data_IF_429882722075
#
_entry.id   IF_429882722075
#
_cell.length_a   1.000
_cell.length_b   1.000
_cell.length_c   1.000
_cell.angle_alpha   90.00
_cell.angle_beta   90.00
_cell.angle_gamma   90.00
#
_symmetry.space_group_name_H-M   'P 1'
#
loop_
_entity.id
_entity.type
_entity.pdbx_description
1 polymer ?
#
# COMPACT_ATOMS: atom_id res chain seq x y z
N UNK A 1 32.58 15.36 -35.37
CA UNK A 1 32.00 13.82 -35.90
C UNK A 1 31.38 13.09 -35.24
N UNK A 2 30.29 12.74 -34.29
CA UNK A 2 29.45 12.31 -33.93
C UNK A 2 29.48 10.73 -34.07
N UNK A 3 29.07 9.97 -33.20
CA UNK A 3 27.83 9.84 -32.76
C UNK A 3 27.67 9.65 -31.07
N UNK A 4 26.95 10.41 -30.80
CA UNK A 4 25.47 10.50 -30.36
C UNK A 4 24.98 9.02 -30.46
N UNK A 5 24.69 8.58 -28.71
CA UNK A 5 24.14 7.11 -28.21
C UNK A 5 22.67 8.58 -27.66
N UNK A 6 22.09 8.37 -28.24
CA UNK A 6 20.72 9.39 -28.06
C UNK A 6 19.78 8.64 -28.78
N UNK A 7 18.66 7.65 -28.37
CA UNK A 7 17.31 8.15 -28.72
C UNK A 7 16.48 7.40 -27.69
N UNK A 8 17.23 6.53 -26.18
CA UNK A 8 16.30 6.22 -24.72
C UNK A 8 16.02 6.82 -23.21
N UNK A 9 17.09 7.61 -23.58
CA UNK A 9 16.93 8.46 -21.86
C UNK A 9 17.12 9.11 -22.27
N UNK A 10 16.97 10.14 -23.19
CA UNK A 10 16.39 11.69 -23.20
C UNK A 10 14.70 11.92 -23.40
N UNK A 11 14.28 10.87 -24.17
CA UNK A 11 12.53 10.95 -23.73
C UNK A 11 12.16 10.56 -22.29
N UNK A 12 12.94 9.68 -21.52
CA UNK A 12 12.63 9.14 -19.80
C UNK A 12 13.26 10.63 -19.41
N UNK A 13 14.47 11.16 -19.80
CA UNK A 13 14.87 12.58 -18.88
C UNK A 13 13.41 13.53 -19.15
N UNK A 14 13.07 13.62 -20.32
CA UNK A 14 12.12 14.36 -20.61
C UNK A 14 10.52 14.49 -19.86
N UNK A 15 10.28 13.57 -19.91
CA UNK A 15 9.29 13.12 -18.99
C UNK A 15 9.32 12.47 -17.61
N UNK A 16 10.68 11.91 -17.25
CA UNK A 16 10.67 12.27 -15.38
C UNK A 16 10.48 13.66 -14.69
N UNK A 17 10.61 14.41 -15.20
CA UNK A 17 9.84 15.43 -14.07
C UNK A 17 8.62 15.50 -14.41
N UNK A 18 7.85 15.15 -15.49
CA UNK A 18 5.83 14.99 -15.59
C UNK A 18 5.87 13.88 -15.08
N UNK A 19 6.28 12.38 -14.69
CA UNK A 19 6.37 11.36 -13.87
C UNK A 19 6.70 11.84 -12.28
N UNK A 20 7.60 12.87 -12.05
CA UNK A 20 7.44 13.35 -10.83
C UNK A 20 6.26 14.04 -10.28
N UNK A 21 6.25 15.35 -10.90
CA UNK A 21 5.08 15.93 -10.98
C UNK A 21 3.73 15.00 -10.91
N UNK A 22 3.48 13.77 -11.57
CA UNK A 22 2.85 13.17 -11.63
C UNK A 22 2.34 11.88 -10.63
N UNK A 23 3.23 11.98 -9.88
CA UNK A 23 3.35 11.28 -8.54
C UNK A 23 3.33 11.83 -7.50
N UNK A 24 3.76 12.99 -7.24
CA UNK A 24 3.42 13.87 -6.21
C UNK A 24 1.92 14.89 -6.20
N UNK A 25 1.63 14.51 -7.39
CA UNK A 25 0.22 15.06 -7.46
C UNK A 25 -0.64 13.66 -7.04
N UNK A 26 -0.47 12.61 -7.12
CA UNK A 26 -1.16 11.19 -7.12
C UNK A 26 -0.87 10.93 -5.36
N UNK A 27 -0.14 11.53 -4.92
CA UNK A 27 0.19 11.14 -3.85
C UNK A 27 -0.56 11.92 -2.78
N UNK A 28 -0.28 13.79 -3.11
CA UNK A 28 -0.98 14.69 -2.69
C UNK A 28 -2.77 14.17 -2.25
N UNK A 29 -3.18 14.05 -3.49
CA UNK A 29 -4.57 14.09 -3.81
C UNK A 29 -5.17 12.77 -3.54
N UNK A 30 -4.68 11.73 -3.18
CA UNK A 30 -4.87 10.00 -3.48
C UNK A 30 -4.01 9.49 -2.70
N UNK A 31 -3.86 9.72 -1.36
CA UNK A 31 -3.41 8.81 -0.94
C UNK A 31 -4.16 8.08 0.21
N UNK A 32 -4.08 7.09 0.74
CA UNK A 32 -4.72 6.34 1.75
C UNK A 32 -4.75 6.79 3.15
N UNK A 33 -3.75 7.39 3.48
CA UNK A 33 -3.16 7.57 4.83
C UNK A 33 -4.53 9.06 4.84
N UNK A 34 -4.76 9.62 4.37
CA UNK A 34 -5.41 10.99 4.32
C UNK A 34 -7.58 10.65 4.57
N UNK A 35 -7.67 9.27 4.17
CA UNK A 35 -9.01 8.77 5.23
C UNK A 35 -8.79 8.67 6.59
N UNK A 36 -7.55 8.38 7.30
CA UNK A 36 -7.63 8.75 8.82
C UNK A 36 -8.12 10.38 8.99
N UNK A 37 -7.50 10.94 8.53
CA UNK A 37 -7.84 12.57 8.37
C UNK A 37 -9.35 12.57 7.96
N UNK A 38 -9.88 11.88 7.63
CA UNK A 38 -11.56 12.29 6.64
C UNK A 38 -11.95 11.52 8.04
N UNK A 39 -11.95 10.42 8.81
CA UNK A 39 -12.10 10.18 9.56
C UNK A 39 -12.26 10.54 11.32
N UNK A 40 -11.32 11.35 11.37
CA UNK A 40 -10.92 11.91 12.79
C UNK A 40 -11.51 13.04 12.73
N UNK A 41 -10.79 13.80 11.80
CA UNK A 41 -11.01 15.57 11.37
C UNK A 41 -11.79 15.93 10.75
N UNK A 42 -13.01 15.39 10.12
CA UNK A 42 -14.03 15.42 9.07
C UNK A 42 -13.47 16.66 7.82
N UNK A 43 -12.43 16.43 7.39
CA UNK A 43 -11.83 17.10 6.34
C UNK A 43 -12.48 15.98 4.94
N UNK A 44 -12.28 17.46 3.68
CA UNK A 44 -12.34 16.61 2.74
C UNK A 44 -11.01 15.76 1.93
N UNK A 45 -11.36 14.75 1.55
CA UNK A 45 -10.54 13.84 1.10
C UNK A 45 -9.00 14.48 0.21
N UNK A 46 -9.01 15.46 -0.63
CA UNK A 46 -8.18 16.36 -0.95
C UNK A 46 -7.53 16.71 -0.13
N UNK A 47 -7.87 17.90 0.71
CA UNK A 47 -7.55 18.44 2.25
C UNK A 47 -6.57 17.25 3.37
N UNK A 48 -7.61 16.47 3.35
CA UNK A 48 -7.05 15.14 3.99
C UNK A 48 -6.10 14.77 3.55
N UNK A 49 -5.84 14.43 2.53
CA UNK A 49 -4.60 13.75 2.04
C UNK A 49 -3.25 14.41 2.06
N UNK A 50 -2.99 15.86 1.79
CA UNK A 50 -2.49 16.92 1.51
C UNK A 50 -2.01 16.84 3.14
N UNK A 51 -2.52 16.96 3.99
CA UNK A 51 -2.51 17.28 4.92
C UNK A 51 -1.49 15.95 5.96
N UNK A 52 -2.15 15.09 5.57
CA UNK A 52 -1.38 14.24 6.31
C UNK A 52 0.13 13.89 5.61
N UNK A 53 0.09 13.77 4.72
CA UNK A 53 1.31 14.11 3.38
C UNK A 53 2.52 14.96 3.85
N UNK A 54 2.03 15.96 4.36
CA UNK A 54 2.88 17.22 4.70
C UNK A 54 3.37 16.93 6.18
N UNK A 55 2.52 15.92 7.12
CA UNK A 55 2.84 15.95 8.28
C UNK A 55 3.80 14.51 8.56
N UNK A 56 3.83 13.63 7.08
CA UNK A 56 4.87 12.80 6.82
C UNK A 56 6.11 13.60 7.02
N UNK A 57 6.37 14.49 5.76
CA UNK A 57 7.34 14.80 5.34
C UNK A 57 8.24 15.32 7.08
N UNK A 58 7.54 16.04 7.23
CA UNK A 58 8.10 16.83 8.62
C UNK A 58 8.54 15.92 9.50
N UNK A 59 8.10 14.81 9.82
CA UNK A 59 8.67 13.82 10.85
C UNK A 59 9.88 12.81 9.86
N UNK A 60 10.11 13.03 8.31
CA UNK A 60 10.92 11.95 7.81
C UNK A 60 10.21 10.19 7.12
N UNK A 61 8.85 10.23 7.78
CA UNK A 61 8.16 9.19 7.76
C UNK A 61 8.21 8.10 6.52
N UNK A 62 8.34 8.95 5.19
CA UNK A 62 8.35 9.14 3.96
C UNK A 62 9.45 7.30 3.81
N UNK A 63 10.06 7.75 3.96
CA UNK A 63 10.72 6.35 3.81
C UNK A 63 10.66 5.35 4.25
N UNK A 64 10.10 5.25 5.52
CA UNK A 64 9.01 4.36 6.38
C UNK A 64 7.94 3.57 5.78
N UNK A 65 7.23 4.89 4.99
CA UNK A 65 6.22 4.33 3.97
C UNK A 65 6.37 3.86 3.10
N UNK A 66 7.54 4.11 2.80
CA UNK A 66 7.90 3.59 1.04
C UNK A 66 8.09 2.06 1.05
N UNK A 67 8.82 1.76 2.06
CA UNK A 67 9.11 0.47 2.67
C UNK A 67 8.33 -0.13 3.48
N UNK A 68 7.30 0.15 3.95
CA UNK A 68 5.81 -0.89 3.80
C UNK A 68 4.88 -1.62 3.27
N UNK A 69 5.31 -2.87 3.65
CA UNK A 69 4.78 -4.13 3.14
C UNK A 69 2.92 -4.40 3.40
N UNK A 70 3.12 -3.37 4.12
CA UNK A 70 1.36 -3.79 4.73
C UNK A 70 0.39 -4.12 3.75
N UNK A 71 0.25 -3.18 2.37
CA UNK A 71 -0.71 -3.34 1.59
C UNK A 71 -0.34 -4.64 0.91
N UNK A 72 0.64 -4.78 -0.15
CA UNK A 72 1.40 -6.06 -0.51
C UNK A 72 1.07 -7.29 0.02
N UNK A 73 1.28 -7.43 1.32
CA UNK A 73 0.97 -8.49 2.25
C UNK A 73 -0.55 -8.44 2.29
N UNK A 74 -1.58 -7.96 2.57
CA UNK A 74 -2.86 -7.72 2.28
C UNK A 74 -3.02 -8.63 1.16
N UNK A 75 -3.17 -8.12 0.16
CA UNK A 75 -3.44 -8.36 -1.05
C UNK A 75 -3.05 -10.02 -1.33
N UNK A 76 -1.80 -10.53 -0.77
CA UNK A 76 -1.30 -11.85 -0.79
C UNK A 76 -2.26 -13.10 0.29
N UNK A 77 -2.33 -12.45 1.02
CA UNK A 77 -3.18 -13.06 2.25
C UNK A 77 -4.84 -13.19 1.36
N UNK A 78 -5.34 -12.10 0.49
CA UNK A 78 -6.50 -12.25 -0.08
C UNK A 78 -6.80 -13.12 -1.09
N UNK A 79 -5.01 -13.35 -2.18
CA UNK A 79 -4.77 -14.32 -3.02
C UNK A 79 -4.68 -15.56 -2.23
N UNK A 80 -4.29 -15.77 -1.46
CA UNK A 80 -3.67 -17.05 -0.67
C UNK A 80 -5.20 -17.94 -0.45
N UNK A 81 -6.25 -16.80 0.14
CA UNK A 81 -7.35 -17.43 0.79
C UNK A 81 -8.19 -17.71 0.10
N UNK A 82 -8.51 -17.24 -1.20
CA UNK A 82 -9.15 -17.12 -2.21
C UNK A 82 -8.29 -18.46 -2.92
N UNK A 83 -6.81 -18.96 -3.23
CA UNK A 83 -6.20 -20.35 -3.40
C UNK A 83 -6.69 -20.99 -3.33
N UNK A 84 -6.92 -21.02 -1.35
CA UNK A 84 -7.49 -23.03 -0.45
C UNK A 84 -8.49 -22.73 -0.85
N UNK A 85 -9.28 -21.48 -0.83
CA UNK A 85 -11.35 -22.28 -1.26
C UNK A 85 -10.99 -22.89 -2.68
N UNK A 86 -10.39 -22.44 -3.61
CA UNK A 86 -10.59 -22.63 -4.76
C UNK A 86 -10.28 -24.18 -5.01
N UNK A 87 -8.98 -24.73 -4.77
CA UNK A 87 -8.76 -25.92 -4.31
C UNK A 87 -9.58 -26.74 -3.71
N UNK A 88 -9.98 -26.72 -2.40
CA UNK A 88 -10.95 -27.30 -1.26
C UNK A 88 -12.04 -27.66 -2.14
N UNK A 89 -12.93 -26.55 -2.98
CA UNK A 89 -14.17 -26.64 -3.61
C UNK A 89 -13.69 -27.06 -4.76
N UNK A 90 -12.73 -26.96 -5.82
CA UNK A 90 -12.57 -27.87 -6.70
C UNK A 90 -12.04 -29.70 -6.52
N UNK A 91 -11.08 -29.41 -5.55
CA UNK A 91 -11.20 -31.43 -5.48
C UNK A 91 -12.57 -31.94 -5.10
N UNK A 92 -13.11 -31.04 -4.54
CA UNK A 92 -14.73 -31.69 -3.76
C UNK A 92 -15.68 -31.75 -4.93
N UNK A 93 -15.62 -31.01 -6.03
CA UNK A 93 -16.81 -31.14 -7.06
C UNK A 93 -16.34 -32.00 -8.03
N UNK A 94 -15.19 -31.95 -7.86
CA UNK A 94 -14.20 -33.07 -9.09
C UNK A 94 -14.70 -34.86 -8.42
N UNK A 95 -14.93 -34.82 -7.20
CA UNK A 95 -15.50 -35.66 -6.58
C UNK A 95 -17.15 -36.68 -6.99
N UNK A 96 -17.43 -35.29 -6.35
CA UNK A 96 -19.52 -35.70 -7.04
C UNK A 96 -19.67 -35.21 -8.06
N UNK A 97 -19.58 -34.09 -9.04
CA UNK A 97 -19.62 -33.78 -10.28
C UNK A 97 -18.88 -32.90 -11.24
N UNK A 98 -17.78 -33.90 -12.19
CA UNK A 98 -17.43 -33.11 -13.25
C UNK A 98 -17.91 -32.08 -13.96
N UNK A 99 -19.00 -31.31 -14.06
CA UNK A 99 -19.22 -30.47 -15.10
C UNK A 99 -19.41 -29.79 -14.50
N UNK A 100 -19.23 -29.05 -13.12
CA UNK A 100 -19.50 -27.87 -12.61
C UNK A 100 -17.94 -27.51 -11.71
N UNK A 101 -17.03 -28.34 -11.90
CA UNK A 101 -16.09 -27.95 -11.04
C UNK A 101 -15.26 -26.47 -10.82
N UNK A 102 -15.00 -26.43 -12.84
CA UNK A 102 -14.26 -24.95 -13.11
C UNK A 102 -15.11 -23.59 -12.52
N UNK A 103 -16.65 -23.59 -12.75
CA UNK A 103 -17.19 -22.46 -11.94
C UNK A 103 -17.29 -22.58 -10.64
N UNK A 104 -17.50 -23.38 -9.96
CA UNK A 104 -17.58 -23.84 -8.59
C UNK A 104 -16.24 -23.42 -8.12
N UNK A 105 -15.00 -23.72 -8.51
CA UNK A 105 -13.73 -23.20 -8.11
C UNK A 105 -13.38 -21.80 -8.35
N UNK A 106 -13.99 -21.19 -9.49
CA UNK A 106 -13.71 -19.35 -9.81
C UNK A 106 -14.47 -18.85 -8.62
N UNK A 107 -16.19 -19.42 -8.32
CA UNK A 107 -16.85 -18.58 -7.37
C UNK A 107 -16.10 -18.46 -5.92
N UNK A 108 -15.37 -20.24 -5.89
CA UNK A 108 -15.08 -20.03 -4.46
C UNK A 108 -13.75 -19.06 -4.44
N UNK A 109 -13.29 -19.26 -5.82
CA UNK A 109 -11.56 -18.34 -5.45
C UNK A 109 -12.08 -16.59 -5.24
N UNK A 110 -12.98 -16.26 -5.87
CA UNK A 110 -13.46 -14.80 -5.91
C UNK A 110 -14.13 -14.89 -4.19
N UNK A 111 -15.06 -15.21 -3.84
CA UNK A 111 -15.63 -15.37 -2.13
C UNK A 111 -14.53 -15.35 -1.47
N UNK A 112 -13.64 -16.09 -1.54
CA UNK A 112 -12.22 -16.60 -0.66
C UNK A 112 -11.79 -15.04 -0.31
N UNK A 113 -11.39 -14.84 -1.70
CA UNK A 113 -10.17 -13.27 -1.67
C UNK A 113 -11.18 -12.41 -1.03
N UNK A 114 -12.34 -12.11 -1.47
CA UNK A 114 -12.97 -11.09 -1.02
C UNK A 114 -13.55 -10.91 0.66
N UNK A 115 -13.49 -11.67 0.99
CA UNK A 115 -13.69 -12.51 2.57
C UNK A 115 -12.20 -12.12 3.02
N UNK A 116 -11.53 -12.25 2.80
CA UNK A 116 -9.97 -12.56 3.22
C UNK A 116 -9.21 -11.33 3.39
N UNK A 117 -10.02 -10.22 2.01
CA UNK A 117 -9.83 -8.94 2.01
C UNK A 117 -10.48 -8.15 2.72
N UNK A 118 -11.84 -8.54 2.68
CA UNK A 118 -12.65 -7.48 4.33
C UNK A 118 -11.99 -7.57 5.16
N UNK A 119 -11.67 -8.76 5.95
CA UNK A 119 -10.65 -9.61 7.23
C UNK A 119 -9.25 -8.70 7.44
N UNK A 120 -8.50 -8.56 6.22
CA UNK A 120 -7.29 -7.98 6.43
C UNK A 120 -7.30 -6.23 6.10
N UNK A 121 -8.92 -5.96 5.81
CA UNK A 121 -8.88 -4.08 5.47
C UNK A 121 -8.70 -3.47 7.17
N UNK A 122 -9.23 -4.63 8.28
CA UNK A 122 -9.07 -3.80 9.56
C UNK A 122 -6.94 -3.91 9.90
N UNK A 123 -6.44 -4.65 9.94
CA UNK A 123 -5.37 -4.67 10.48
C UNK A 123 -4.64 -3.47 9.25
N UNK A 124 -4.93 -3.42 7.56
CA UNK A 124 -4.63 -2.20 7.41
C UNK A 124 -4.74 -0.95 8.15
N UNK A 125 -6.16 -0.72 8.31
CA UNK A 125 -6.64 0.54 8.66
C UNK A 125 -5.64 1.09 9.82
N UNK A 126 -5.61 0.01 10.91
CA UNK A 126 -5.02 -0.10 12.44
C UNK A 126 -3.35 0.59 11.84
N UNK A 127 -2.56 -0.32 10.85
CA UNK A 127 -1.21 0.10 10.95
C UNK A 127 -1.61 1.40 10.38
N UNK A 128 -2.26 2.09 9.57
CA UNK A 128 -2.76 3.66 8.73
C UNK A 128 -2.72 4.35 9.85
N UNK A 129 -4.20 4.16 10.60
CA UNK A 129 -4.23 4.99 11.95
C UNK A 129 -2.77 5.64 12.75
N UNK A 130 -2.03 4.28 12.83
CA UNK A 130 -0.34 4.49 13.65
C UNK A 130 0.33 5.60 13.12
N UNK A 131 0.38 5.30 11.89
CA UNK A 131 1.15 5.95 11.02
C UNK A 131 1.06 7.88 11.35
N UNK A 132 -0.10 7.77 10.83
CA UNK A 132 -1.11 8.77 10.68
C UNK A 132 -0.88 9.75 12.26
N UNK A 133 -1.28 9.21 13.41
CA UNK A 133 -1.07 9.75 14.54
C UNK A 133 0.10 9.94 15.22
N UNK A 134 1.34 8.89 14.82
CA UNK A 134 2.61 9.10 15.03
C UNK A 134 3.19 10.39 14.22
N UNK A 135 2.82 10.92 12.73
CA UNK A 135 3.14 12.15 12.20
C UNK A 135 2.46 12.98 12.83
N UNK A 136 1.23 12.83 13.49
CA UNK A 136 0.48 14.29 14.29
C UNK A 136 1.42 14.59 15.38
N UNK A 137 1.97 13.74 16.20
CA UNK A 137 2.60 13.88 17.59
C UNK A 137 3.88 13.00 17.76
N UNK A 138 4.83 12.92 17.33
CA UNK A 138 5.88 11.85 17.06
C UNK A 138 6.34 11.59 18.33
N UNK A 139 6.50 12.80 19.30
CA UNK A 139 7.05 13.05 21.11
C UNK A 139 6.09 12.36 22.06
N UNK A 140 4.97 11.61 21.88
CA UNK A 140 4.01 11.83 22.93
C UNK A 140 4.50 10.33 23.36
N UNK A 141 4.28 10.46 24.85
CA UNK A 141 5.10 9.54 25.94
C UNK A 141 4.46 7.69 25.16
N UNK A 142 3.33 7.60 24.58
CA UNK A 142 2.84 6.06 24.65
C UNK A 142 3.81 5.58 23.06
N UNK A 143 4.58 6.46 22.50
CA UNK A 143 5.19 6.20 21.23
C UNK A 143 6.55 5.64 21.56
N UNK A 144 7.32 4.32 21.24
CA UNK A 144 8.52 4.02 21.29
C UNK A 144 9.54 3.97 20.07
N UNK A 145 11.12 3.87 21.23
CA UNK A 145 11.79 4.01 19.54
C UNK A 145 11.87 3.49 18.46
N UNK A 146 10.48 2.42 18.10
CA UNK A 146 10.62 1.86 16.80
C UNK A 146 11.10 2.32 15.92
N UNK A 147 9.82 3.38 15.56
CA UNK A 147 10.01 4.38 13.98
C UNK A 147 11.41 4.85 13.80
N UNK A 148 11.37 5.82 14.91
CA UNK A 148 12.50 6.31 14.29
C UNK A 148 13.72 5.40 14.43
N UNK A 149 14.47 4.47 14.83
CA UNK A 149 15.33 3.35 14.82
C UNK A 149 15.10 3.22 13.72
N UNK A 150 14.06 2.61 13.36
CA UNK A 150 13.71 2.04 11.80
C UNK A 150 13.60 3.30 10.62
N UNK A 151 13.92 4.37 10.95
CA UNK A 151 14.26 5.63 9.96
C UNK A 151 16.10 5.87 9.73
N UNK A 152 16.23 5.45 11.35
CA UNK A 152 18.29 6.06 11.28
C UNK A 152 18.99 4.52 10.07
N UNK A 153 17.92 3.38 10.14
CA UNK A 153 18.74 2.24 9.49
C UNK A 153 18.32 2.59 8.44
N UNK A 154 17.13 2.59 7.64
CA UNK A 154 17.09 2.58 6.63
C UNK A 154 18.07 3.90 5.92
N UNK A 155 18.17 5.08 6.45
CA UNK A 155 18.43 6.21 5.78
C UNK A 155 20.34 5.21 5.78
N UNK A 156 20.54 4.87 7.09
CA UNK A 156 22.11 3.83 6.64
C UNK A 156 21.89 3.13 5.62
N UNK A 157 20.87 2.43 5.59
CA UNK A 157 21.19 1.34 4.19
C UNK A 157 21.53 2.26 2.42
N UNK A 158 20.36 3.65 2.77
CA UNK A 158 20.36 4.42 1.55
C UNK A 158 21.87 4.98 1.38
N UNK A 159 22.96 4.93 2.19
CA UNK A 159 24.04 6.11 2.36
C UNK A 159 25.22 4.93 1.50
N UNK A 160 24.85 3.59 1.66
CA UNK A 160 25.57 2.79 0.97
C UNK A 160 25.72 2.49 -0.46
#
# INVERSE_FOLDING_TARGET
MRLVAGDSDEFLFSCAPCYSELASMLRNHGNRWGFVHVGVYNKGIVQASYDTWEAFEKVDLEIVIDSDLTVSFCVLCGVSGGAICSIISGIWALVIHKSYATELAIYAFLIGYFVCRIGMAWPQACVSAYYVAYADNPLHPRFDSTVPDRIRELRRRLQV
#
